data_IF_334633670107
#
_entry.id   IF_334633670107
#
_cell.length_a   1.000
_cell.length_b   1.000
_cell.length_c   1.000
_cell.angle_alpha   90.00
_cell.angle_beta   90.00
_cell.angle_gamma   90.00
#
_symmetry.space_group_name_H-M   'P 1'
#
loop_
_entity.id
_entity.type
_entity.pdbx_description
1 polymer ?
#
# COMPACT_ATOMS: atom_id res chain seq x y z
N UNK A 1 24.22 4.96 19.12
CA UNK A 1 23.84 4.54 17.60
C UNK A 1 22.58 4.57 17.14
N UNK A 2 21.86 5.75 16.71
CA UNK A 2 20.47 4.82 16.34
C UNK A 2 20.24 3.84 15.70
N UNK A 3 19.30 3.51 16.11
CA UNK A 3 18.34 2.45 15.10
C UNK A 3 18.40 2.52 14.04
N UNK A 4 18.39 1.45 12.67
CA UNK A 4 17.92 1.59 11.61
C UNK A 4 16.33 1.59 11.64
N UNK A 5 16.11 0.41 12.03
CA UNK A 5 15.17 -0.24 11.97
C UNK A 5 14.45 -0.67 13.42
N UNK A 6 13.27 -0.42 13.66
CA UNK A 6 12.44 -0.35 14.82
C UNK A 6 11.39 -1.25 14.27
N UNK A 7 10.91 -1.62 15.52
CA UNK A 7 9.29 -2.63 15.02
C UNK A 7 8.06 -1.54 15.12
N UNK A 8 8.65 -0.24 15.81
CA UNK A 8 7.79 0.75 16.06
C UNK A 8 7.70 1.59 14.87
N UNK A 9 8.35 1.64 13.88
CA UNK A 9 8.54 2.75 12.58
C UNK A 9 7.96 1.17 11.71
N UNK A 10 8.59 -0.10 11.85
CA UNK A 10 7.79 -0.75 10.53
C UNK A 10 6.60 -0.63 10.59
N UNK A 11 6.37 -1.21 12.01
CA UNK A 11 4.39 -1.15 12.04
C UNK A 11 3.91 0.02 11.63
N UNK A 12 4.37 1.51 11.82
CA UNK A 12 3.68 2.61 11.46
C UNK A 12 3.46 3.03 9.63
N UNK A 13 4.57 2.15 9.15
CA UNK A 13 5.35 2.06 7.65
C UNK A 13 4.24 1.14 7.13
N UNK A 14 3.85 0.51 7.73
CA UNK A 14 2.84 -0.86 7.05
C UNK A 14 1.39 -0.31 7.30
N UNK A 15 1.24 0.49 8.09
CA UNK A 15 -0.24 0.66 8.18
C UNK A 15 -0.23 2.37 7.40
N UNK A 16 0.65 2.84 6.90
CA UNK A 16 0.18 4.12 6.16
C UNK A 16 -0.02 3.48 4.47
N UNK A 17 1.28 2.34 4.51
CA UNK A 17 1.08 2.10 2.95
C UNK A 17 0.03 1.16 2.67
N UNK A 18 -0.61 0.27 3.48
CA UNK A 18 -2.08 -0.52 3.48
C UNK A 18 -2.82 0.73 3.43
N UNK A 19 -3.47 2.21 4.33
CA UNK A 19 -4.16 2.71 4.04
C UNK A 19 -3.83 3.75 2.96
N UNK A 20 -2.69 3.60 2.14
CA UNK A 20 -2.49 4.31 0.76
C UNK A 20 -3.06 3.72 -0.24
N UNK A 21 -3.12 1.89 0.19
CA UNK A 21 -3.65 1.33 -0.66
C UNK A 21 -5.00 1.45 -1.03
N UNK A 22 -5.58 0.95 0.11
CA UNK A 22 -7.05 1.47 0.25
C UNK A 22 -7.48 2.80 0.00
N UNK A 23 -6.95 3.71 -0.11
CA UNK A 23 -7.07 4.85 -0.32
C UNK A 23 -7.38 5.00 -2.41
N UNK A 24 -6.41 4.49 -2.29
CA UNK A 24 -6.03 3.69 -3.90
C UNK A 24 -6.84 3.36 -4.85
N UNK A 25 -7.20 2.00 -4.11
CA UNK A 25 -8.13 1.68 -4.79
C UNK A 25 -9.44 2.26 -4.83
N UNK A 26 -9.97 2.43 -3.26
CA UNK A 26 -11.45 2.90 -3.47
C UNK A 26 -11.37 4.63 -4.26
N UNK A 27 -10.48 5.26 -3.95
CA UNK A 27 -10.85 6.94 -4.59
C UNK A 27 -10.04 6.97 -6.79
N UNK A 28 -8.66 6.14 -6.67
CA UNK A 28 -8.11 6.36 -7.90
C UNK A 28 -8.53 4.77 -8.56
N UNK A 29 -8.49 3.59 -8.38
CA UNK A 29 -9.38 2.93 -9.20
C UNK A 29 -10.40 2.43 -9.48
N UNK A 30 -10.72 2.83 -8.60
CA UNK A 30 -13.01 2.82 -8.33
C UNK A 30 -13.49 1.32 -8.19
N UNK A 31 -11.89 0.40 -7.64
CA UNK A 31 -12.93 -0.65 -7.19
C UNK A 31 -13.02 -1.09 -5.94
N UNK A 32 -13.86 -1.73 -5.51
CA UNK A 32 -14.77 -2.52 -4.27
C UNK A 32 -13.47 -3.28 -4.07
N UNK A 33 -13.33 -4.09 -2.33
CA UNK A 33 -12.54 -5.79 -2.35
C UNK A 33 -13.05 -6.29 -3.19
N UNK A 34 -14.22 -6.69 -3.44
CA UNK A 34 -14.70 -7.88 -3.96
C UNK A 34 -14.31 -7.99 -5.72
N UNK A 35 -14.11 -6.62 -6.17
CA UNK A 35 -13.56 -6.57 -7.63
C UNK A 35 -12.11 -6.86 -7.57
N UNK A 36 -11.27 -6.39 -6.74
CA UNK A 36 -9.75 -6.52 -6.66
C UNK A 36 -9.88 -8.23 -6.29
N UNK A 37 -10.37 -8.36 -5.47
CA UNK A 37 -10.37 -9.68 -5.59
C UNK A 37 -10.32 -10.79 -6.60
N UNK A 38 -11.03 -10.45 -7.04
CA UNK A 38 -11.66 -11.20 -8.18
C UNK A 38 -10.41 -11.03 -9.54
N UNK A 39 -10.07 -9.55 -9.51
CA UNK A 39 -9.48 -9.38 -11.09
C UNK A 39 -8.00 -10.24 -9.91
N UNK A 40 -7.36 -10.30 -9.11
CA UNK A 40 -5.74 -10.85 -8.40
C UNK A 40 -5.72 -11.93 -7.98
N UNK A 41 -7.05 -12.70 -7.97
CA UNK A 41 -6.80 -13.91 -7.39
C UNK A 41 -6.40 -14.04 -5.63
N UNK A 42 -6.44 -12.92 -5.29
CA UNK A 42 -6.22 -12.67 -4.01
C UNK A 42 -7.59 -13.13 -3.15
N UNK A 43 -7.59 -13.51 -2.25
CA UNK A 43 -8.95 -13.08 -1.26
C UNK A 43 -9.21 -12.29 -0.66
N UNK A 44 -10.66 -11.52 -0.30
CA UNK A 44 -10.76 -10.55 0.43
C UNK A 44 -10.19 -10.57 2.14
N UNK A 45 -10.29 -11.56 2.54
CA UNK A 45 -9.41 -11.01 3.74
C UNK A 45 -8.04 -10.61 3.70
N UNK A 46 -7.40 -11.30 2.80
CA UNK A 46 -6.29 -10.76 2.44
C UNK A 46 -5.33 -9.97 2.18
N UNK A 47 -6.35 -9.60 1.15
CA UNK A 47 -6.04 -8.07 0.79
C UNK A 47 -6.51 -6.91 1.92
N UNK A 48 -7.51 -7.03 2.57
CA UNK A 48 -8.49 -6.45 3.91
C UNK A 48 -7.30 -6.04 4.59
N UNK A 49 -6.37 -7.54 4.91
CA UNK A 49 -5.23 -7.46 6.05
C UNK A 49 -4.23 -6.67 5.59
N UNK A 50 -3.83 -6.96 4.43
CA UNK A 50 -2.83 -5.97 3.72
C UNK A 50 -2.98 -4.45 3.94
N UNK A 51 -4.34 -3.97 3.61
CA UNK A 51 -4.62 -2.56 3.91
C UNK A 51 -5.07 -1.98 4.89
N UNK A 52 -4.99 -2.74 5.48
CA UNK A 52 -5.32 -2.45 7.43
C UNK A 52 -3.92 -2.55 8.15
N UNK A 53 -2.57 -2.80 7.43
CA UNK A 53 -1.45 -2.45 8.03
C UNK A 53 -0.95 -4.35 8.63
N UNK A 54 -1.66 -5.03 8.56
CA UNK A 54 -1.65 -6.11 9.20
C UNK A 54 -0.55 -7.36 8.89
N UNK A 55 -0.09 -7.17 7.54
CA UNK A 55 0.54 -7.72 6.71
C UNK A 55 1.89 -7.41 6.18
N UNK A 56 2.98 -7.82 6.41
CA UNK A 56 4.24 -7.48 6.03
C UNK A 56 5.07 -7.71 4.62
N UNK A 57 3.56 -8.08 4.17
CA UNK A 57 4.01 -8.90 2.55
C UNK A 57 3.71 -7.85 1.65
N UNK A 58 4.84 -6.87 1.18
CA UNK A 58 5.18 -5.73 0.59
C UNK A 58 5.20 -6.17 -0.80
N UNK A 59 4.52 -7.10 -1.22
CA UNK A 59 4.58 -8.25 -2.95
C UNK A 59 3.51 -7.95 -3.41
N UNK A 60 2.33 -7.26 -2.19
CA UNK A 60 0.76 -7.25 -2.72
C UNK A 60 0.90 -5.65 -3.36
N UNK A 61 2.08 -4.65 -3.22
CA UNK A 61 2.19 -3.60 -3.88
C UNK A 61 1.63 -3.97 -5.08
N UNK A 62 2.11 -4.54 -5.80
CA UNK A 62 2.35 -5.34 -7.29
C UNK A 62 0.85 -5.23 -7.81
N UNK A 63 -0.31 -5.89 -6.90
CA UNK A 63 -1.62 -6.02 -7.50
C UNK A 63 -2.13 -4.62 -7.50
N UNK A 64 -2.11 -3.72 -6.78
CA UNK A 64 -2.31 -2.14 -7.12
C UNK A 64 -1.43 -1.35 -8.35
N UNK A 65 -0.32 -1.68 -8.34
CA UNK A 65 0.34 -1.61 -9.60
C UNK A 65 -0.06 -1.65 -11.05
N UNK A 66 -0.42 -2.99 -10.83
CA UNK A 66 -0.80 -3.75 -12.41
C UNK A 66 -1.96 -3.12 -12.71
N UNK A 67 -2.92 -3.08 -11.80
CA UNK A 67 -4.53 -2.81 -11.56
C UNK A 67 -4.77 -1.54 -12.00
N UNK A 68 -3.49 -0.36 -12.46
CA UNK A 68 -3.33 1.01 -12.66
C UNK A 68 -3.79 0.88 -14.50
N UNK A 69 -4.84 1.56 -14.67
CA UNK A 69 -4.84 1.93 -16.09
C UNK A 69 -4.12 2.34 -16.88
N UNK A 70 -3.54 3.40 -16.01
CA UNK A 70 -2.43 4.72 -16.94
C UNK A 70 -1.48 5.08 -15.99
N UNK A 71 -0.54 5.63 -16.95
CA UNK A 71 0.83 5.78 -16.19
C UNK A 71 0.35 7.22 -15.34
N UNK A 72 -0.63 7.83 -15.31
CA UNK A 72 -1.10 8.80 -14.46
C UNK A 72 -1.26 8.22 -12.74
N UNK A 73 -2.36 7.34 -12.95
CA UNK A 73 -2.68 6.67 -12.10
C UNK A 73 -1.35 5.88 -11.48
N UNK A 74 -0.87 5.21 -12.01
CA UNK A 74 0.92 4.69 -11.43
C UNK A 74 1.60 5.37 -10.52
N UNK A 75 1.62 6.50 -11.24
CA UNK A 75 2.93 7.85 -10.49
C UNK A 75 1.97 8.21 -9.36
N UNK A 76 0.82 8.76 -9.27
CA UNK A 76 0.13 8.47 -8.30
C UNK A 76 0.34 7.70 -6.78
N UNK A 77 0.41 6.41 -6.68
CA UNK A 77 0.58 5.61 -6.26
C UNK A 77 2.45 5.40 -5.28
N UNK A 78 2.95 5.53 -6.75
CA UNK A 78 3.98 5.22 -6.53
C UNK A 78 5.08 6.81 -6.30
N UNK A 79 4.29 7.93 -5.64
CA UNK A 79 4.23 9.42 -5.30
C UNK A 79 4.06 9.32 -3.75
N UNK A 80 2.66 8.70 -3.89
CA UNK A 80 2.55 8.57 -2.58
C UNK A 80 2.79 7.59 -1.42
N UNK A 81 3.89 6.60 -1.84
CA UNK A 81 4.62 5.69 -1.27
C UNK A 81 5.86 6.32 -1.01
N UNK A 82 6.30 6.85 -2.03
CA UNK A 82 7.97 8.29 -1.97
C UNK A 82 7.98 8.87 -0.74
N UNK A 83 6.56 9.61 -0.30
CA UNK A 83 6.47 10.48 0.82
C UNK A 83 6.32 9.85 1.96
N UNK A 84 5.50 8.29 1.96
CA UNK A 84 5.51 7.83 3.01
C UNK A 84 6.84 7.35 3.72
N UNK A 85 7.89 7.26 2.34
CA UNK A 85 9.39 6.46 3.05
C UNK A 85 9.84 7.80 3.57
N UNK A 86 9.62 9.09 2.56
CA UNK A 86 10.68 10.49 2.95
C UNK A 86 9.92 10.63 4.51
N UNK A 87 8.77 10.59 4.91
CA UNK A 87 8.38 11.11 6.71
C UNK A 87 8.87 10.05 7.11
N UNK A 88 8.90 8.63 7.55
CA UNK A 88 9.24 7.48 8.47
C UNK A 88 10.29 7.24 7.96
N UNK A 89 11.62 7.79 6.97
CA UNK A 89 12.76 7.28 7.36
C UNK A 89 13.70 8.16 7.21
N UNK A 90 13.64 9.45 6.22
CA UNK A 90 14.26 10.74 5.64
C UNK A 90 14.11 11.98 6.62
N UNK A 91 12.75 11.72 7.31
CA UNK A 91 12.44 13.48 7.60
C UNK A 91 12.18 13.03 9.34
N UNK A 92 13.22 13.16 9.95
CA UNK A 92 13.04 12.92 11.33
C UNK A 92 12.90 14.18 12.10
#
# INVERSE_FOLDING_TARGET
>A
MKQKYSMVKQRKFLLEVGGLCAFFRKEILKMTLRELSIESGIPIPTISSFELGRSSNLKFLYVYLVSCETAKQKNILIDGIDKILERSYYND
#
